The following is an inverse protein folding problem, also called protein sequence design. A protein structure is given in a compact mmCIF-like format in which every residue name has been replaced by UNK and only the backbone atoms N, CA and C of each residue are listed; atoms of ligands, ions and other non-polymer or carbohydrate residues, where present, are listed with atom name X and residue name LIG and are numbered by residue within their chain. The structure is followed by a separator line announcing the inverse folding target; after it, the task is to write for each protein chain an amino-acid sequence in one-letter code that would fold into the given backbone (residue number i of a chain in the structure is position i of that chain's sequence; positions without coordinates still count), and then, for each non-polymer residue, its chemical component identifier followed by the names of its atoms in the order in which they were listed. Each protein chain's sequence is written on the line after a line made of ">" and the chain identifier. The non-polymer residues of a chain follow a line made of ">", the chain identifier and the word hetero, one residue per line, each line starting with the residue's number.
data_IF_677190448350
#
_entry.id   IF_677190448350
#
_cell.length_a   1.000
_cell.length_b   1.000
_cell.length_c   1.000
_cell.angle_alpha   90.00
_cell.angle_beta   90.00
_cell.angle_gamma   90.00
#
_symmetry.space_group_name_H-M   'P 1'
#
loop_
_entity.id
_entity.type
_entity.pdbx_description
1 polymer ?
#
# COMPACT_ATOMS: atom_id res chain seq x y z
N UNK A 1 11.69 3.02 9.20
CA UNK A 1 11.79 3.62 9.57
C UNK A 1 11.80 5.34 9.44
N UNK A 2 12.52 5.66 8.15
CA UNK A 2 12.68 7.01 7.67
C UNK A 2 11.12 7.57 7.62
N UNK A 3 9.78 7.33 7.35
CA UNK A 3 8.83 7.80 6.61
C UNK A 3 7.90 7.66 8.18
N UNK A 4 8.35 6.96 9.23
CA UNK A 4 8.17 7.03 10.77
C UNK A 4 8.58 8.70 11.25
N UNK A 5 9.76 8.75 11.12
CA UNK A 5 10.59 10.05 11.51
C UNK A 5 10.02 10.90 11.33
N UNK A 6 9.49 10.92 9.82
CA UNK A 6 8.33 12.18 8.98
C UNK A 6 7.30 12.66 9.70
N UNK A 7 6.89 11.50 9.93
CA UNK A 7 5.63 12.07 10.98
C UNK A 7 5.51 12.42 12.34
N UNK A 8 6.83 12.55 12.88
CA UNK A 8 7.50 12.89 14.03
C UNK A 8 7.95 14.97 13.48
N UNK A 9 7.79 14.78 12.51
CA UNK A 9 8.73 16.13 11.62
C UNK A 9 10.06 15.80 11.81
N UNK A 10 10.51 15.15 11.78
CA UNK A 10 12.24 14.65 12.00
C UNK A 10 12.42 14.27 10.30
N UNK A 11 13.54 15.20 9.52
CA UNK A 11 13.55 15.48 8.40
C UNK A 11 14.71 14.71 8.11
N UNK A 12 15.42 13.65 8.31
CA UNK A 12 17.05 12.89 8.03
C UNK A 12 16.53 11.31 8.06
N UNK A 13 17.15 11.17 7.37
CA UNK A 13 17.15 9.80 6.82
C UNK A 13 17.37 8.36 8.24
N UNK A 14 16.63 7.39 8.23
CA UNK A 14 17.07 6.34 9.48
C UNK A 14 18.72 5.79 8.91
N UNK A 15 19.55 5.18 9.38
CA UNK A 15 19.97 5.16 10.81
C UNK A 15 20.47 6.73 11.32
N UNK A 16 20.64 7.67 10.57
CA UNK A 16 21.85 8.50 10.28
C UNK A 16 20.98 9.93 11.04
N UNK A 17 19.59 9.63 11.49
CA UNK A 17 18.83 10.72 12.63
C UNK A 17 19.04 10.14 13.92
N UNK A 18 19.82 8.89 14.10
CA UNK A 18 19.64 8.60 15.59
C UNK A 18 21.35 9.58 16.16
N UNK A 19 22.31 9.96 15.46
CA UNK A 19 23.24 10.35 15.34
C UNK A 19 23.11 12.13 15.23
N UNK A 20 21.86 12.73 15.17
CA UNK A 20 21.87 13.69 14.87
C UNK A 20 22.05 14.58 16.10
N UNK A 21 23.03 15.58 15.83
CA UNK A 21 23.27 16.50 16.66
C UNK A 21 22.27 17.18 17.84
N UNK A 22 21.09 17.75 16.52
CA UNK A 22 19.88 18.21 17.32
C UNK A 22 18.94 17.07 17.63
N UNK A 23 18.55 16.39 16.55
CA UNK A 23 17.90 15.80 17.20
C UNK A 23 17.96 14.03 17.75
N UNK A 24 18.95 13.36 17.69
CA UNK A 24 19.37 12.56 17.86
C UNK A 24 19.05 11.91 19.04
N UNK A 25 19.07 12.30 20.45
CA UNK A 25 18.45 12.05 21.68
C UNK A 25 16.79 11.66 21.38
N UNK A 26 15.97 13.17 20.82
CA UNK A 26 14.71 12.19 20.81
C UNK A 26 14.28 11.63 19.75
N UNK A 27 14.96 11.25 18.75
CA UNK A 27 14.65 10.12 17.40
C UNK A 27 15.31 9.07 18.23
N UNK A 28 16.77 8.59 19.13
CA UNK A 28 16.49 7.16 19.69
C UNK A 28 15.87 6.83 20.77
N UNK A 29 15.40 7.72 21.49
CA UNK A 29 13.84 7.83 22.46
C UNK A 29 12.72 7.44 21.92
N UNK A 30 12.21 8.24 20.82
CA UNK A 30 11.09 7.62 20.22
C UNK A 30 11.37 6.10 19.38
N UNK A 31 12.47 5.96 18.70
CA UNK A 31 12.78 4.84 18.63
C UNK A 31 12.48 3.20 19.52
N UNK A 32 13.34 3.96 20.49
CA UNK A 32 12.92 2.66 21.42
C UNK A 32 11.42 2.63 22.11
N UNK A 33 10.73 3.53 21.87
CA UNK A 33 9.41 3.84 22.33
C UNK A 33 8.46 2.81 20.94
N UNK A 34 9.01 3.15 20.20
CA UNK A 34 7.96 2.25 19.03
C UNK A 34 8.43 0.84 18.99
N UNK A 35 9.81 0.67 19.30
CA UNK A 35 10.10 -0.95 19.16
C UNK A 35 9.01 -1.54 20.82
N UNK A 36 8.92 -0.76 21.10
CA UNK A 36 8.36 -0.96 22.46
C UNK A 36 6.80 -1.45 22.23
N UNK A 37 6.39 -0.49 21.38
CA UNK A 37 5.03 -0.46 21.35
C UNK A 37 4.97 -1.66 20.30
N UNK A 38 5.71 -1.96 19.21
CA UNK A 38 5.69 -2.80 18.47
C UNK A 38 5.42 -4.32 19.11
N UNK A 39 6.28 -4.40 20.16
CA UNK A 39 6.66 -5.64 21.12
C UNK A 39 4.96 -5.99 21.94
N UNK A 40 4.74 -5.05 22.32
CA UNK A 40 3.45 -4.77 23.39
C UNK A 40 2.29 -5.18 22.52
N UNK A 41 2.09 -4.54 20.78
CA UNK A 41 1.62 -5.34 19.76
C UNK A 41 1.12 -6.68 19.48
N UNK A 42 2.51 -7.33 19.44
CA UNK A 42 3.06 -8.54 19.12
C UNK A 42 2.59 -9.46 20.61
N UNK A 43 3.14 -9.23 21.55
CA UNK A 43 2.78 -10.02 22.71
C UNK A 43 1.16 -10.05 22.83
N UNK A 44 0.49 -8.87 22.67
CA UNK A 44 -1.08 -9.57 23.21
C UNK A 44 -1.79 -8.81 22.20
N UNK A 45 -1.50 -9.15 20.38
CA UNK A 45 -2.23 -9.37 19.39
C UNK A 45 -2.84 -8.32 19.42
N UNK A 46 -2.54 -6.76 19.45
CA UNK A 46 -3.58 -5.39 19.73
C UNK A 46 -3.65 -5.49 18.45
N UNK A 47 -2.93 -5.68 17.49
CA UNK A 47 -3.55 -5.02 15.64
C UNK A 47 -3.66 -6.89 15.35
N UNK A 48 -4.47 -6.81 13.92
CA UNK A 48 -4.11 -7.67 12.88
C UNK A 48 -3.87 -7.26 11.40
N UNK A 49 -3.73 -8.24 11.12
CA UNK A 49 -3.19 -7.66 9.91
C UNK A 49 -3.75 -8.18 8.77
N UNK A 50 -4.20 -7.90 7.81
CA UNK A 50 -4.95 -8.37 6.69
C UNK A 50 -5.13 -8.18 5.39
N UNK A 51 -4.84 -8.83 4.19
CA UNK A 51 -4.99 -8.36 2.70
C UNK A 51 -5.47 -9.37 2.28
N UNK A 52 -6.51 -8.91 0.93
CA UNK A 52 -7.01 -9.52 0.08
C UNK A 52 -6.70 -9.56 -1.40
N UNK A 53 -6.43 -10.10 -1.96
CA UNK A 53 -5.70 -9.96 -3.58
C UNK A 53 -6.57 -10.69 -4.44
N UNK A 54 -6.76 -10.15 -5.67
CA UNK A 54 -7.41 -10.70 -6.53
C UNK A 54 -6.58 -10.23 -8.42
N UNK A 55 -6.95 -11.62 -9.56
CA UNK A 55 -6.10 -11.17 -10.48
C UNK A 55 -6.82 -11.51 -11.66
N UNK A 56 -7.18 -10.78 -12.57
CA UNK A 56 -8.41 -11.08 -13.62
C UNK A 56 -7.71 -10.77 -14.93
N UNK A 57 -7.91 -11.66 -15.79
CA UNK A 57 -7.92 -11.20 -17.26
C UNK A 57 -7.93 -9.60 -17.76
N UNK A 58 -6.94 -9.47 -18.50
CA UNK A 58 -7.21 -7.97 -18.35
C UNK A 58 -6.70 -7.28 -20.28
N UNK A 59 -7.12 -6.35 -20.82
CA UNK A 59 -6.87 -5.74 -22.01
C UNK A 59 -6.70 -4.13 -21.59
N UNK A 60 -5.69 -3.94 -22.23
CA UNK A 60 -6.13 -1.93 -22.50
C UNK A 60 -7.06 -1.56 -23.62
N UNK A 61 -7.40 -0.68 -23.48
CA UNK A 61 -8.64 -0.32 -24.85
C UNK A 61 -8.18 1.79 -24.65
N UNK A 62 -7.51 2.22 -25.55
CA UNK A 62 -6.78 3.90 -25.33
C UNK A 62 -5.99 3.77 -23.96
N UNK A 63 -6.70 4.77 -22.83
CA UNK A 63 -6.23 5.00 -21.72
C UNK A 63 -7.24 4.18 -20.64
N UNK A 64 -7.85 3.27 -21.04
CA UNK A 64 -8.73 2.21 -19.69
C UNK A 64 -8.13 0.58 -20.12
N UNK A 65 -8.34 0.11 -18.98
CA UNK A 65 -8.22 -1.26 -18.93
C UNK A 65 -9.25 -2.15 -18.59
N UNK A 66 -9.84 -2.83 -19.27
CA UNK A 66 -10.56 -3.89 -19.63
C UNK A 66 -11.27 -4.79 -18.53
N UNK A 67 -11.57 -5.42 -17.47
CA UNK A 67 -11.33 -6.53 -17.03
C UNK A 67 -12.46 -7.81 -17.27
N UNK A 68 -12.18 -9.09 -17.67
CA UNK A 68 -12.61 -10.10 -17.85
C UNK A 68 -12.86 -11.12 -16.87
N UNK A 69 -13.97 -12.08 -16.74
CA UNK A 69 -13.73 -13.15 -16.45
C UNK A 69 -13.66 -14.21 -16.96
N UNK A 70 -13.42 -15.52 -16.12
CA UNK A 70 -13.07 -16.79 -16.96
C UNK A 70 -13.98 -17.03 -18.09
N UNK A 71 -14.94 -16.78 -18.70
CA UNK A 71 -15.68 -16.87 -20.15
C UNK A 71 -15.72 -15.41 -20.76
N UNK A 72 -15.04 -14.70 -20.66
CA UNK A 72 -14.33 -13.54 -21.34
C UNK A 72 -15.21 -12.62 -21.73
N UNK A 73 -16.08 -12.65 -20.53
CA UNK A 73 -17.25 -11.38 -20.28
C UNK A 73 -16.74 -10.36 -19.91
N UNK A 74 -17.07 -8.91 -19.62
CA UNK A 74 -16.59 -7.89 -19.46
C UNK A 74 -17.32 -7.82 -17.71
N UNK A 75 -16.23 -7.01 -17.15
CA UNK A 75 -16.55 -7.36 -15.62
C UNK A 75 -16.56 -5.94 -14.84
N UNK A 76 -15.49 -5.39 -15.31
CA UNK A 76 -15.10 -3.69 -14.65
C UNK A 76 -14.31 -3.08 -16.02
N UNK A 77 -14.11 -2.29 -15.76
CA UNK A 77 -13.53 -1.00 -16.61
C UNK A 77 -12.83 0.45 -15.58
N UNK A 78 -11.49 -0.14 -15.80
CA UNK A 78 -10.23 0.94 -14.84
C UNK A 78 -10.09 2.41 -15.96
N UNK A 79 -11.15 3.58 -15.65
CA UNK A 79 -10.36 4.63 -16.38
C UNK A 79 -9.01 5.30 -15.64
N UNK A 80 -8.06 5.17 -16.03
CA UNK A 80 -6.32 5.21 -15.32
C UNK A 80 -5.96 6.51 -16.37
N UNK A 81 -6.76 7.65 -16.57
CA UNK A 81 -6.45 8.89 -16.73
C UNK A 81 -4.74 9.02 -17.07
N UNK A 82 -4.74 9.69 -18.21
CA UNK A 82 -3.23 9.68 -18.46
C UNK A 82 -2.77 11.05 -17.66
N UNK A 83 -1.47 11.13 -16.80
CA UNK A 83 -0.79 12.51 -16.62
C UNK A 83 -0.93 13.28 -17.56
N UNK A 84 -1.43 14.68 -16.85
CA UNK A 84 -1.18 15.91 -17.77
C UNK A 84 -0.51 16.78 -17.07
N UNK A 85 0.07 16.35 -16.76
CA UNK A 85 1.84 17.41 -16.45
C UNK A 85 2.62 18.04 -17.88
N UNK A 86 3.20 19.03 -17.74
CA UNK A 86 4.25 19.45 -18.63
C UNK A 86 5.58 19.10 -18.10
N UNK A 87 5.70 18.14 -18.71
CA UNK A 87 7.31 17.26 -18.50
C UNK A 87 7.86 16.92 -19.64
N UNK A 88 9.55 16.83 -19.71
CA UNK A 88 10.41 16.35 -20.85
C UNK A 88 9.99 14.51 -21.30
N UNK A 89 8.91 13.91 -20.22
CA UNK A 89 9.09 12.40 -20.22
C UNK A 89 7.84 12.35 -21.19
N UNK A 90 7.57 11.27 -21.38
CA UNK A 90 6.04 10.63 -21.75
C UNK A 90 5.27 10.56 -20.46
N UNK A 91 4.22 11.19 -20.44
CA UNK A 91 2.65 11.03 -19.66
C UNK A 91 2.70 9.43 -19.92
N UNK A 92 2.54 9.14 -18.30
CA UNK A 92 1.82 7.75 -18.35
C UNK A 92 0.43 7.27 -17.99
N UNK A 93 -0.19 6.31 -18.45
CA UNK A 93 -1.56 5.82 -17.74
C UNK A 93 -1.06 4.37 -17.22
N UNK A 94 -1.61 4.15 -16.45
CA UNK A 94 -1.47 2.89 -15.80
C UNK A 94 -2.02 1.61 -17.19
N UNK A 95 -3.12 2.12 -18.02
CA UNK A 95 -3.26 0.74 -19.14
C UNK A 95 -1.69 1.22 -20.39
N UNK A 96 -0.80 1.38 -20.10
CA UNK A 96 0.53 1.37 -21.28
C UNK A 96 1.03 0.03 -20.33
N UNK A 97 0.96 -0.39 -19.24
CA UNK A 97 1.53 -1.75 -18.81
C UNK A 97 0.58 -2.77 -19.28
N UNK A 98 -0.49 -2.72 -19.65
CA UNK A 98 -1.43 -3.94 -20.41
C UNK A 98 -1.42 -4.15 -21.79
N UNK A 99 -1.02 -5.18 -22.12
CA UNK A 99 -1.10 -5.10 -23.71
C UNK A 99 -2.33 -4.98 -23.97
N UNK A 100 -2.27 -4.51 -24.98
CA UNK A 100 -3.66 -3.42 -25.85
C UNK A 100 -4.66 -4.60 -26.49
N UNK A 101 -6.09 -4.49 -26.42
CA UNK A 101 -7.16 -5.55 -27.07
C UNK A 101 -6.91 -6.15 -28.35
N UNK A 102 -6.30 -5.42 -29.34
CA UNK A 102 -5.69 -5.89 -30.84
C UNK A 102 -4.62 -6.59 -31.14
N UNK A 103 -3.83 -6.46 -29.82
CA UNK A 103 -2.25 -6.97 -30.06
C UNK A 103 -2.27 -8.60 -29.91
N UNK A 104 -3.62 -9.30 -29.84
CA UNK A 104 -3.87 -11.26 -29.78
C UNK A 104 -3.49 -11.18 -28.45
N UNK A 105 -2.95 -10.81 -27.41
CA UNK A 105 -2.20 -10.99 -26.54
C UNK A 105 -3.37 -10.88 -25.20
N UNK A 106 -3.20 -11.89 -24.94
CA UNK A 106 -4.23 -12.36 -23.20
C UNK A 106 -3.46 -11.98 -21.92
N UNK A 107 -3.42 -10.39 -21.46
CA UNK A 107 -2.22 -9.90 -20.65
C UNK A 107 -3.66 -9.95 -18.97
N UNK A 108 -2.96 -9.59 -17.94
CA UNK A 108 -3.66 -9.68 -16.65
C UNK A 108 -3.34 -9.01 -15.64
N UNK A 109 -3.92 -8.18 -14.74
CA UNK A 109 -4.17 -7.12 -13.66
C UNK A 109 -4.11 -7.65 -12.77
N UNK A 110 -3.73 -7.40 -11.49
CA UNK A 110 -3.94 -7.69 -9.90
C UNK A 110 -4.28 -6.63 -9.29
N UNK A 111 -5.09 -6.57 -8.46
CA UNK A 111 -5.13 -5.66 -7.39
C UNK A 111 -5.35 -5.99 -5.74
N UNK A 112 -4.83 -5.53 -4.68
CA UNK A 112 -4.75 -5.60 -3.74
C UNK A 112 -5.44 -4.94 -3.03
N UNK A 113 -5.63 -5.14 -1.62
CA UNK A 113 -5.98 -4.07 -0.31
C UNK A 113 -5.57 -4.98 0.67
N UNK A 114 -4.99 -3.93 1.73
CA UNK A 114 -4.04 -4.46 3.14
C UNK A 114 -4.44 -3.42 4.10
N UNK A 115 -4.84 -3.90 5.27
CA UNK A 115 -5.12 -3.68 6.54
C UNK A 115 -4.33 -3.95 7.92
N UNK A 116 -3.47 -3.12 8.65
CA UNK A 116 -2.87 -3.11 9.34
C UNK A 116 -3.45 -2.83 11.08
N UNK A 117 -4.90 -1.95 11.14
CA UNK A 117 -5.72 -1.31 12.28
C UNK A 117 -6.74 -2.11 12.91
N UNK A 118 -6.92 -3.64 12.04
CA UNK A 118 -8.47 -4.30 12.97
C UNK A 118 -7.90 -4.77 14.45
N UNK A 119 -8.63 -4.23 15.27
CA UNK A 119 -8.66 -4.27 16.71
C UNK A 119 -8.08 -3.21 17.44
N UNK A 120 -7.15 -2.25 16.66
CA UNK A 120 -6.85 -0.74 17.07
C UNK A 120 -7.26 0.26 18.47
N UNK A 121 -9.23 0.27 17.95
CA UNK A 121 -10.14 0.59 19.20
C UNK A 121 -10.05 0.55 20.48
N UNK A 122 -10.18 -0.66 20.70
CA UNK A 122 -9.79 -1.59 22.20
C UNK A 122 -8.53 -1.00 22.56
N UNK A 123 -7.56 -0.55 21.97
CA UNK A 123 -6.52 0.05 22.95
C UNK A 123 -6.27 1.19 22.88
N UNK A 124 -6.72 1.65 21.77
CA UNK A 124 -6.93 3.56 22.05
C UNK A 124 -8.23 3.83 22.95
N UNK A 125 -9.20 3.37 23.10
CA UNK A 125 -9.95 3.63 24.07
C UNK A 125 -9.26 3.51 25.71
N UNK A 126 -8.24 2.51 25.64
CA UNK A 126 -7.76 2.45 27.17
C UNK A 126 -6.54 3.88 27.89
N UNK A 127 -6.29 4.27 26.48
CA UNK A 127 -5.48 5.47 26.26
C UNK A 127 -5.73 6.46 26.50
N UNK A 128 -6.86 6.53 25.94
CA UNK A 128 -7.92 7.90 26.02
C UNK A 128 -8.61 8.13 27.07
N UNK A 129 -8.94 6.65 28.39
CA UNK A 129 -9.21 6.91 29.76
C UNK A 129 -8.27 6.99 30.43
N UNK A 130 -6.82 7.31 29.91
CA UNK A 130 -5.65 7.41 31.14
C UNK A 130 -5.12 8.80 30.61
N UNK A 131 -5.60 9.34 29.22
CA UNK A 131 -5.61 10.80 29.23
C UNK A 131 -3.86 10.78 28.11
N UNK A 132 -3.38 9.23 27.77
CA UNK A 132 -2.12 9.26 26.98
C UNK A 132 -2.03 9.61 25.43
N UNK A 133 -2.04 10.42 25.32
CA UNK A 133 -2.04 11.31 23.68
C UNK A 133 -0.56 10.89 22.89
N UNK A 134 0.05 10.53 23.50
CA UNK A 134 1.64 10.41 23.15
C UNK A 134 1.18 8.65 22.85
N UNK A 135 0.87 7.70 23.50
CA UNK A 135 0.81 6.30 23.28
C UNK A 135 -0.44 5.91 21.77
N UNK A 136 -1.76 6.93 21.84
CA UNK A 136 -2.21 7.35 20.69
C UNK A 136 -1.73 7.38 19.66
N UNK A 137 -1.11 8.59 19.72
CA UNK A 137 0.06 8.64 18.05
C UNK A 137 0.49 7.61 18.17
N UNK A 138 1.51 7.40 18.87
CA UNK A 138 2.65 6.19 18.54
C UNK A 138 1.66 4.89 17.86
N UNK A 139 0.68 4.61 18.53
CA UNK A 139 -0.07 3.53 18.22
C UNK A 139 -0.82 3.60 16.76
N UNK A 140 -1.24 4.85 16.37
CA UNK A 140 -1.48 4.94 15.13
C UNK A 140 -0.41 4.81 13.81
N UNK A 141 0.67 6.23 14.28
CA UNK A 141 1.91 5.94 13.62
C UNK A 141 2.30 4.56 13.49
N UNK A 142 2.36 3.67 14.10
CA UNK A 142 2.50 2.32 14.17
C UNK A 142 1.73 1.42 13.03
N UNK A 143 0.18 1.68 13.24
CA UNK A 143 -0.42 0.94 12.72
C UNK A 143 -0.26 0.97 10.92
N UNK A 144 -0.36 2.29 10.99
CA UNK A 144 0.24 3.38 9.49
C UNK A 144 1.27 2.13 8.79
N UNK A 145 2.17 2.38 9.43
CA UNK A 145 3.50 1.62 8.99
C UNK A 145 3.70 0.10 9.10
N UNK A 146 2.84 -0.59 9.71
CA UNK A 146 2.41 -1.86 9.48
C UNK A 146 1.51 -2.45 8.37
N UNK A 147 0.89 -1.16 7.75
CA UNK A 147 -0.03 -1.22 6.75
C UNK A 147 0.81 -1.51 5.47
N UNK A 148 2.13 -0.45 5.30
CA UNK A 148 2.35 0.17 4.63
C UNK A 148 3.90 -1.18 4.27
N UNK A 149 3.93 -1.52 5.38
CA UNK A 149 5.34 -2.70 5.28
C UNK A 149 4.53 -4.27 4.73
N UNK A 150 3.33 -4.00 5.05
CA UNK A 150 2.43 -5.39 4.60
C UNK A 150 1.98 -5.23 2.91
N UNK A 151 1.91 -3.50 2.59
CA UNK A 151 1.74 -3.79 0.99
C UNK A 151 2.93 -4.23 0.27
N UNK A 152 4.39 -4.04 1.23
CA UNK A 152 5.44 -4.30 0.27
C UNK A 152 5.32 -5.85 0.49
N UNK A 153 4.74 -6.44 1.58
CA UNK A 153 5.41 -7.95 1.60
C UNK A 153 4.37 -8.48 0.83
N UNK A 154 3.35 -8.00 0.57
CA UNK A 154 2.01 -8.71 -0.35
C UNK A 154 2.89 -8.32 -1.66
N UNK A 155 3.38 -7.26 -1.80
CA UNK A 155 3.68 -7.34 -3.79
C UNK A 155 4.81 -8.01 -4.06
N UNK A 156 5.85 -8.01 -2.74
CA UNK A 156 6.60 -9.24 -3.09
C UNK A 156 6.19 -11.08 -3.63
N UNK A 157 5.27 -11.10 -2.63
CA UNK A 157 4.98 -12.02 -2.22
C UNK A 157 3.72 -12.43 -3.40
N UNK A 158 3.32 -11.42 -4.26
CA UNK A 158 2.42 -11.48 -5.91
C UNK A 158 3.60 -12.40 -6.88
N UNK A 159 4.45 -11.30 -6.80
CA UNK A 159 5.67 -11.35 -7.78
C UNK A 159 6.04 -12.68 -7.76
N UNK A 160 6.32 -12.76 -6.62
CA UNK A 160 7.17 -14.31 -6.30
C UNK A 160 6.45 -15.40 -5.84
N UNK A 161 5.33 -15.74 -5.39
CA UNK A 161 4.43 -16.87 -5.33
C UNK A 161 3.24 -16.83 -5.87
N UNK A 162 2.16 -15.69 -6.15
CA UNK A 162 0.95 -15.74 -6.40
C UNK A 162 0.55 -16.27 -7.73
N UNK A 163 1.42 -14.51 -8.18
CA UNK A 163 1.23 -14.56 -9.75
C UNK A 163 2.51 -15.53 -10.40
N UNK A 164 3.82 -15.60 -9.42
CA UNK A 164 4.62 -16.23 -10.04
C UNK A 164 5.49 -15.76 -11.02
N UNK A 165 5.75 -14.28 -11.62
CA UNK A 165 6.32 -14.01 -12.74
C UNK A 165 8.36 -13.96 -12.58
N UNK A 166 8.13 -13.54 -10.98
CA UNK A 166 9.75 -13.32 -10.94
C UNK A 166 9.99 -14.27 -9.27
N UNK A 167 9.61 -15.69 -9.63
CA UNK A 167 10.17 -16.66 -8.64
C UNK A 167 11.06 -16.70 -8.19
N UNK A 168 12.44 -16.10 -8.98
CA UNK A 168 13.95 -15.90 -8.42
C UNK A 168 14.50 -14.62 -7.81
N UNK A 169 13.28 -13.80 -7.54
CA UNK A 169 13.77 -12.73 -6.97
C UNK A 169 14.01 -12.51 -5.62
N UNK A 170 15.70 -12.04 -5.42
CA UNK A 170 15.95 -12.23 -4.23
C UNK A 170 16.75 -10.65 -3.70
N UNK A 171 15.80 -9.60 -3.76
CA UNK A 171 16.12 -8.05 -3.11
C UNK A 171 16.24 -7.82 -1.77
N UNK A 172 17.02 -7.42 -1.03
CA UNK A 172 17.14 -6.71 -0.02
C UNK A 172 16.45 -5.55 0.28
N UNK A 173 16.09 -5.09 1.42
CA UNK A 173 15.08 -3.88 1.93
C UNK A 173 15.49 -2.64 0.65
N UNK A 174 16.88 -2.18 1.15
CA UNK A 174 17.26 -0.80 -0.22
C UNK A 174 17.09 -1.65 -1.75
N UNK A 175 17.04 -2.47 -1.98
CA UNK A 175 16.82 -2.36 -3.66
C UNK A 175 15.10 -2.76 -3.46
N UNK A 176 13.68 -3.18 -2.64
CA UNK A 176 13.03 -3.14 -2.48
C UNK A 176 12.32 -1.63 -2.57
N UNK A 177 12.95 -0.75 -1.78
CA UNK A 177 12.93 0.83 -1.58
C UNK A 177 13.27 1.18 -2.97
N UNK A 178 14.05 1.14 -3.52
CA UNK A 178 14.32 1.56 -5.09
C UNK A 178 13.65 1.39 -6.48
N UNK A 179 12.77 0.20 -5.62
CA UNK A 179 11.64 -0.24 -7.01
C UNK A 179 12.84 -0.93 -7.78
N UNK A 180 13.42 -1.67 -7.75
CA UNK A 180 14.37 -2.27 -9.32
C UNK A 180 13.69 -3.47 -9.48
N UNK A 181 12.67 -3.86 -9.08
CA UNK A 181 11.84 -4.79 -9.40
C UNK A 181 11.19 -5.18 -10.44
N UNK A 182 10.89 -5.88 -11.40
CA UNK A 182 9.72 -5.85 -12.56
C UNK A 182 8.29 -6.01 -12.22
N UNK A 183 7.82 -4.64 -12.64
CA UNK A 183 6.43 -4.47 -12.53
C UNK A 183 5.84 -3.23 -11.52
N UNK A 184 4.92 -2.81 -12.23
CA UNK A 184 4.45 -1.52 -10.87
C UNK A 184 3.46 -1.98 -9.76
N UNK A 185 3.46 -0.78 -8.89
CA UNK A 185 2.44 -1.33 -8.18
C UNK A 185 1.86 0.12 -7.77
N UNK A 186 0.81 1.10 -8.73
CA UNK A 186 0.46 2.37 -8.11
C UNK A 186 -0.77 2.07 -7.86
N UNK A 187 -1.02 3.11 -6.79
CA UNK A 187 -2.45 3.01 -5.75
C UNK A 187 -3.29 4.03 -6.68
N UNK A 188 -4.54 4.29 -7.01
CA UNK A 188 -5.58 4.80 -7.08
C UNK A 188 -5.44 6.49 -6.90
N UNK A 189 -4.82 7.51 -7.10
CA UNK A 189 -4.61 8.52 -6.78
C UNK A 189 -3.43 9.14 -6.82
N UNK A 190 -2.41 8.34 -7.40
CA UNK A 190 -1.17 8.64 -8.18
C UNK A 190 -0.87 8.38 -9.27
N UNK A 191 0.21 8.97 -9.97
CA UNK A 191 0.95 9.36 -11.22
C UNK A 191 0.05 8.96 -12.14
N UNK A 192 0.35 7.04 -12.62
CA UNK A 192 -0.42 6.46 -13.14
C UNK A 192 -1.47 5.80 -13.25
N UNK A 193 -2.95 6.80 -12.29
CA UNK A 193 -3.83 5.96 -11.76
C UNK A 193 -4.43 7.59 -11.00
N UNK A 194 -4.66 8.90 -11.42
CA UNK A 194 -5.38 9.69 -10.54
C UNK A 194 -6.08 9.93 -9.81
N UNK A 195 -7.37 8.97 -10.46
CA UNK A 195 -8.36 9.31 -9.94
C UNK A 195 -8.56 8.29 -8.87
N UNK A 196 -9.22 8.88 -7.33
CA UNK A 196 -9.24 8.12 -6.43
C UNK A 196 -10.55 7.16 -6.45
N UNK A 197 -11.69 7.67 -7.10
CA UNK A 197 -12.61 6.95 -7.49
C UNK A 197 -12.93 5.88 -8.01
N UNK A 198 -11.47 5.26 -8.42
CA UNK A 198 -10.96 3.42 -9.04
C UNK A 198 -11.07 3.24 -7.72
N UNK A 199 -10.71 3.07 -6.35
CA UNK A 199 -10.61 2.36 -5.59
C UNK A 199 -12.09 1.94 -4.87
N UNK A 200 -13.15 2.76 -5.76
CA UNK A 200 -14.88 1.67 -5.27
C UNK A 200 -14.56 1.04 -5.98
N UNK A 201 -14.09 0.38 -7.46
CA UNK A 201 -14.15 -1.00 -8.32
C UNK A 201 -13.34 -1.77 -7.78
N UNK A 202 -12.11 -1.21 -7.54
CA UNK A 202 -11.15 -2.38 -6.25
C UNK A 202 -11.69 -2.80 -5.17
N UNK A 203 -12.43 -2.10 -4.50
CA UNK A 203 -13.11 -2.68 -3.42
C UNK A 203 -13.86 -3.90 -3.33
N UNK A 204 -14.86 -2.95 -4.60
CA UNK A 204 -15.87 -4.24 -5.04
C UNK A 204 -15.64 -5.39 -5.93
N UNK A 205 -14.78 -5.52 -6.43
CA UNK A 205 -13.85 -6.78 -6.95
C UNK A 205 -13.20 -7.33 -5.97
N UNK A 206 -12.82 -7.03 -5.25
CA UNK A 206 -12.07 -7.72 -3.95
C UNK A 206 -12.97 -7.81 -2.83
N UNK A 207 -14.60 -7.52 -2.75
CA UNK A 207 -15.58 -7.72 -1.89
C UNK A 207 -14.74 -7.31 -0.68
N UNK A 208 -13.56 -6.23 -0.13
CA UNK A 208 -12.53 -5.67 0.63
C UNK A 208 -13.57 -5.53 2.16
N UNK A 209 -14.69 -5.16 1.96
CA UNK A 209 -15.09 -4.87 3.69
C UNK A 209 -15.43 -5.87 3.71
N UNK A 210 -16.08 -7.34 3.09
CA UNK A 210 -16.46 -8.35 4.03
C UNK A 210 -15.34 -9.51 3.95
N UNK A 211 -14.26 -9.32 3.31
CA UNK A 211 -12.83 -10.10 3.42
C UNK A 211 -12.06 -9.78 4.34
N UNK A 212 -11.71 -8.31 4.60
CA UNK A 212 -10.86 -7.86 5.58
C UNK A 212 -11.14 -6.65 6.37
N UNK A 213 -12.45 -6.39 5.73
CA UNK A 213 -13.28 -5.22 7.18
C UNK A 213 -12.82 -3.81 7.01
N UNK A 214 -12.71 -3.70 5.61
CA UNK A 214 -12.21 -2.50 5.40
C UNK A 214 -13.20 -1.31 4.91
N UNK A 215 -13.69 -0.15 4.97
CA UNK A 215 -14.21 0.35 3.93
C UNK A 215 -13.83 2.17 3.65
N UNK A 216 -14.17 2.81 2.59
CA UNK A 216 -14.03 3.50 2.21
C UNK A 216 -14.87 4.89 2.52
N UNK A 217 -13.94 5.69 3.22
CA UNK A 217 -14.68 6.69 3.14
C UNK A 217 -15.47 7.95 2.55
N UNK A 218 -16.00 8.96 2.70
CA UNK A 218 -16.85 10.50 0.98
C UNK A 218 -15.22 10.33 0.69
N UNK A 219 -13.94 10.75 0.92
CA UNK A 219 -13.02 10.87 0.55
C UNK A 219 -12.05 10.22 -0.40
N UNK A 220 -12.65 8.98 -0.74
CA UNK A 220 -11.59 7.95 -0.55
C UNK A 220 -10.37 7.75 -0.02
N UNK A 221 -10.64 7.49 1.27
CA UNK A 221 -9.36 7.46 2.04
C UNK A 221 -9.98 5.89 3.08
N UNK A 222 -8.86 5.25 3.59
CA UNK A 222 -9.12 4.24 4.46
C UNK A 222 -9.27 4.17 6.03
#
# INVERSE_FOLDING_TARGET
>A
WTPFFYTWEMKKKFPLILDDDNFGLQATQLYNDENNMLDNVIENNWLKLKSVIGIWKANSVGDDIILRDENNNEIETFCTLRQQAVKSNQNLALSDYIAPSDSGIQDYVGAFACTAGIGIENQLLKFEKEFDDYNIILLKALADRLAEGLTEYMHEKVRKEIWGYANEENYNNDELIDEIYDGIRPAPGYTACPDHTEKLKIFSLLQAEKNIGISLTESMAM
#
